data_IF_927357429668
#
_entry.id   IF_927357429668
#
_cell.length_a   1.000
_cell.length_b   1.000
_cell.length_c   1.000
_cell.angle_alpha   90.00
_cell.angle_beta   90.00
_cell.angle_gamma   90.00
#
_symmetry.space_group_name_H-M   'P 1'
#
loop_
_entity.id
_entity.type
_entity.pdbx_description
1 polymer ?
#
# COMPACT_ATOMS: atom_id res chain seq x y z
N UNK A 1 5.23 -6.47 -21.71
CA UNK A 1 6.88 -6.69 -22.04
C UNK A 1 7.44 -7.82 -21.61
N UNK A 2 7.47 -8.67 -21.72
CA UNK A 2 8.19 -9.84 -21.41
C UNK A 2 9.73 -9.81 -21.06
N UNK A 3 10.31 -10.11 -19.94
CA UNK A 3 12.02 -10.14 -20.02
C UNK A 3 12.01 -10.86 -21.11
N UNK A 4 13.71 -10.08 -21.55
CA UNK A 4 14.39 -11.58 -22.82
C UNK A 4 14.66 -12.73 -21.69
N UNK A 5 14.99 -14.02 -21.94
CA UNK A 5 15.77 -14.89 -21.98
C UNK A 5 17.06 -14.45 -21.17
N UNK A 6 17.68 -14.77 -20.38
CA UNK A 6 18.68 -15.44 -19.65
C UNK A 6 19.27 -13.93 -18.49
N UNK A 7 18.07 -13.18 -17.94
CA UNK A 7 18.89 -12.06 -16.92
C UNK A 7 18.15 -12.81 -15.58
N UNK A 8 18.94 -13.37 -14.99
CA UNK A 8 18.85 -13.95 -13.68
C UNK A 8 18.72 -12.99 -12.65
N UNK A 9 19.46 -11.68 -13.26
CA UNK A 9 19.93 -10.58 -12.12
C UNK A 9 18.53 -9.56 -12.09
N UNK A 10 17.95 -9.05 -11.45
CA UNK A 10 16.94 -8.28 -10.85
C UNK A 10 17.86 -7.08 -11.65
N UNK A 11 16.87 -6.41 -12.04
CA UNK A 11 17.11 -4.90 -12.84
C UNK A 11 18.13 -3.48 -12.58
N UNK A 12 17.62 -3.77 -10.93
CA UNK A 12 18.19 -2.88 -9.90
C UNK A 12 19.76 -3.01 -9.78
N UNK A 13 20.40 -4.26 -10.04
CA UNK A 13 21.89 -4.91 -10.57
C UNK A 13 22.57 -3.89 -11.38
N UNK A 14 21.66 -4.03 -12.02
CA UNK A 14 22.27 -3.30 -13.14
C UNK A 14 22.53 -1.77 -13.49
N UNK A 15 21.95 -1.62 -12.46
CA UNK A 15 22.26 0.42 -12.50
C UNK A 15 23.39 0.49 -10.85
N UNK A 16 23.67 -0.10 -10.20
CA UNK A 16 24.34 -0.07 -9.35
C UNK A 16 23.42 0.35 -8.14
N UNK A 17 22.27 0.60 -8.36
CA UNK A 17 21.58 1.25 -7.06
C UNK A 17 21.54 -0.25 -5.91
N UNK A 18 21.86 0.32 -5.15
CA UNK A 18 21.73 -0.86 -3.61
C UNK A 18 20.29 -0.35 -2.86
N UNK A 19 19.58 -1.76 -3.83
CA UNK A 19 18.31 -1.75 -3.16
C UNK A 19 18.21 -1.60 -1.68
N UNK A 20 17.40 -0.97 -0.89
CA UNK A 20 17.42 -1.39 0.54
C UNK A 20 17.39 -2.87 0.63
N UNK A 21 17.91 -3.56 1.63
CA UNK A 21 17.61 -4.69 2.28
C UNK A 21 15.79 -4.49 2.43
N UNK A 22 14.83 -5.50 1.89
CA UNK A 22 13.40 -5.09 2.56
C UNK A 22 13.87 -5.73 4.25
N UNK A 23 13.12 -5.34 5.10
CA UNK A 23 12.65 -6.10 6.02
C UNK A 23 11.90 -6.65 6.14
N UNK A 24 11.17 -7.73 6.72
CA UNK A 24 10.03 -9.04 6.64
C UNK A 24 9.00 -8.14 5.60
N UNK A 25 8.34 -9.06 4.42
CA UNK A 25 7.61 -8.63 3.69
C UNK A 25 6.50 -8.19 4.13
N UNK A 26 5.94 -7.67 5.51
CA UNK A 26 4.51 -7.84 6.39
C UNK A 26 5.29 -6.30 7.19
N UNK A 27 5.88 -5.51 6.96
CA UNK A 27 6.25 -4.11 7.83
C UNK A 27 4.85 -3.12 7.16
N UNK A 28 4.92 -2.71 5.76
CA UNK A 28 3.88 -1.68 5.41
C UNK A 28 2.58 -2.15 5.67
N UNK A 29 1.86 -3.62 5.49
CA UNK A 29 0.80 -4.27 5.43
C UNK A 29 0.55 -4.22 7.13
N UNK A 30 1.39 -3.85 8.36
CA UNK A 30 1.35 -4.12 9.67
C UNK A 30 0.83 -2.56 10.24
N UNK A 31 2.07 -2.07 9.81
CA UNK A 31 2.11 -0.28 9.72
C UNK A 31 0.49 0.25 8.89
N UNK A 32 -0.27 -0.41 8.15
CA UNK A 32 -1.37 0.14 7.10
C UNK A 32 -1.99 -0.42 8.40
N UNK A 33 -2.30 -1.75 8.37
CA UNK A 33 -3.51 -2.13 9.53
C UNK A 33 -3.26 -1.19 10.77
N UNK A 34 -2.59 -0.77 11.44
CA UNK A 34 -2.46 -0.09 12.64
C UNK A 34 -2.89 1.49 12.60
N UNK A 35 -2.62 1.98 11.44
CA UNK A 35 -3.20 3.02 10.86
C UNK A 35 -4.50 2.95 10.79
N UNK A 36 -5.21 1.95 10.94
CA UNK A 36 -6.40 1.62 10.35
C UNK A 36 -7.03 1.79 8.49
N UNK A 37 -6.30 1.39 8.07
CA UNK A 37 -5.87 1.22 6.47
C UNK A 37 -7.03 2.31 5.67
N UNK A 38 -8.10 3.62 6.24
CA UNK A 38 -7.93 4.34 5.75
C UNK A 38 -8.52 5.30 6.73
N UNK A 39 -8.58 6.87 6.56
CA UNK A 39 -9.20 8.03 7.30
C UNK A 39 -10.90 7.89 7.49
N UNK A 40 -11.15 8.38 8.50
CA UNK A 40 -12.60 8.25 8.51
C UNK A 40 -13.09 9.96 8.32
N UNK A 41 -13.88 10.18 6.93
CA UNK A 41 -14.11 10.72 6.16
C UNK A 41 -15.92 11.21 6.60
N UNK A 42 -16.90 12.68 6.20
CA UNK A 42 -17.94 12.08 6.93
C UNK A 42 -19.16 11.37 5.19
N UNK A 43 -18.70 10.76 4.41
CA UNK A 43 -19.36 9.66 3.37
C UNK A 43 -18.88 9.32 3.62
N UNK A 44 -17.85 8.14 4.53
CA UNK A 44 -17.17 7.59 4.17
C UNK A 44 -15.50 7.33 4.32
N UNK A 45 -14.93 6.02 4.14
CA UNK A 45 -13.38 5.75 4.08
C UNK A 45 -12.95 7.23 2.97
N UNK A 46 -11.84 7.78 3.38
CA UNK A 46 -11.26 8.79 2.89
C UNK A 46 -9.43 8.32 2.77
N UNK A 47 -8.63 8.48 1.86
CA UNK A 47 -7.06 7.99 1.83
C UNK A 47 -6.33 9.37 2.62
N UNK A 48 -5.42 8.27 3.10
CA UNK A 48 -4.70 8.83 4.51
C UNK A 48 -3.97 10.50 3.65
N UNK A 49 -3.88 11.45 4.12
CA UNK A 49 -3.49 12.72 3.72
C UNK A 49 -1.92 12.49 4.71
N UNK A 50 -1.16 13.35 4.12
CA UNK A 50 0.54 13.32 4.54
C UNK A 50 0.07 13.80 6.07
N UNK A 51 -0.66 14.35 6.58
CA UNK A 51 -0.36 15.00 7.73
C UNK A 51 -1.22 13.81 9.04
N UNK A 52 -1.59 13.30 8.49
CA UNK A 52 -2.29 11.71 9.25
C UNK A 52 -0.93 10.54 9.51
N UNK A 53 0.21 11.01 8.17
CA UNK A 53 0.79 9.41 8.08
C UNK A 53 2.11 10.46 8.85
N UNK A 54 2.23 11.58 9.00
CA UNK A 54 3.18 12.80 9.63
C UNK A 54 2.53 12.72 11.77
N UNK A 55 1.67 12.63 11.75
CA UNK A 55 1.17 12.50 13.30
C UNK A 55 1.23 10.91 13.72
N UNK A 56 0.91 10.12 12.86
CA UNK A 56 1.32 8.68 13.16
C UNK A 56 2.86 8.20 13.13
N UNK A 57 3.32 8.96 12.49
CA UNK A 57 5.59 8.44 13.14
C UNK A 57 5.87 9.21 14.27
N UNK A 58 4.88 10.43 14.38
CA UNK A 58 5.72 11.14 15.69
C UNK A 58 5.22 10.57 16.64
N UNK A 59 3.75 10.03 16.60
CA UNK A 59 3.17 8.95 17.91
C UNK A 59 3.69 7.57 18.31
N UNK A 60 4.08 7.42 17.23
CA UNK A 60 4.03 5.40 17.37
C UNK A 60 6.11 5.82 17.11
N UNK A 61 7.33 6.78 17.00
CA UNK A 61 8.02 6.68 16.86
C UNK A 61 8.87 5.74 15.72
N UNK A 62 7.83 5.19 14.82
CA UNK A 62 8.32 4.44 13.64
C UNK A 62 8.80 5.32 12.17
N UNK A 63 10.06 4.85 12.49
CA UNK A 63 10.75 6.24 11.01
C UNK A 63 10.36 5.27 9.99
N UNK A 64 9.84 6.14 8.49
CA UNK A 64 9.36 5.94 7.78
C UNK A 64 10.13 6.43 6.57
N UNK A 65 10.99 5.72 5.53
CA UNK A 65 11.18 6.18 4.41
C UNK A 65 10.30 7.29 3.65
N UNK A 66 10.20 7.98 2.92
CA UNK A 66 9.63 8.81 2.15
C UNK A 66 8.62 7.73 0.99
N UNK A 67 9.64 7.00 0.52
CA UNK A 67 8.76 5.92 -0.09
C UNK A 67 7.73 4.85 0.55
N UNK A 68 8.23 4.05 1.32
CA UNK A 68 7.20 3.65 2.23
C UNK A 68 6.00 4.42 2.89
N UNK A 69 5.97 5.94 2.94
CA UNK A 69 4.98 6.99 3.56
C UNK A 69 4.35 6.97 1.98
N UNK A 70 4.86 7.23 0.42
CA UNK A 70 3.83 7.37 -0.30
C UNK A 70 3.09 5.91 -0.77
N UNK A 71 4.20 5.03 -0.18
CA UNK A 71 3.45 3.60 -0.59
C UNK A 71 2.32 3.62 0.15
N UNK A 72 1.86 3.88 1.50
CA UNK A 72 0.89 3.34 2.41
C UNK A 72 -0.45 4.80 1.83
N UNK A 73 0.16 5.78 1.57
CA UNK A 73 -1.21 6.74 0.88
C UNK A 73 -2.01 5.91 -0.22
N UNK A 74 -1.27 5.15 -1.19
CA UNK A 74 -1.57 4.76 -1.85
C UNK A 74 -2.76 3.37 -2.36
N UNK A 75 -1.78 2.81 -1.10
CA UNK A 75 -2.51 1.43 -0.34
C UNK A 75 -4.28 2.04 0.50
N UNK A 76 -3.87 3.44 0.88
CA UNK A 76 -5.68 3.73 1.42
C UNK A 76 -5.85 3.80 0.62
N UNK A 77 -5.90 4.76 -0.40
CA UNK A 77 -5.94 5.13 -1.83
C UNK A 77 -6.96 4.26 -2.86
N UNK A 78 -6.53 3.16 -2.97
CA UNK A 78 -6.80 1.59 -3.71
C UNK A 78 -7.67 1.08 -2.71
N UNK A 79 -7.37 0.96 -1.28
CA UNK A 79 -8.58 0.47 -0.63
C UNK A 79 -9.96 1.25 -0.75
N UNK A 80 -10.22 2.59 -0.38
CA UNK A 80 -10.80 3.90 -1.18
C UNK A 80 -12.12 3.68 -2.08
N UNK A 81 -11.44 3.42 -3.48
CA UNK A 81 -11.51 3.07 -4.33
C UNK A 81 -12.10 1.32 -4.31
N UNK A 82 -11.95 0.57 -4.08
CA UNK A 82 -12.50 -1.03 -3.53
C UNK A 82 -13.63 -0.60 -2.84
N UNK A 83 -13.86 -0.02 -1.81
CA UNK A 83 -15.15 0.18 -0.80
C UNK A 83 -15.97 0.61 -1.72
N UNK A 84 -15.69 2.15 -2.67
CA UNK A 84 -16.66 2.71 -3.61
C UNK A 84 -17.27 2.21 -4.74
N UNK A 85 -16.31 0.77 -4.86
CA UNK A 85 -17.15 0.44 -6.34
C UNK A 85 -18.42 -0.40 -6.09
N UNK A 86 -19.43 -0.08 -6.35
CA UNK A 86 -20.67 -0.68 -6.88
C UNK A 86 -21.01 -1.96 -7.83
N UNK A 87 -19.82 -2.16 -8.75
CA UNK A 87 -19.62 -3.27 -9.50
C UNK A 87 -20.07 -4.65 -9.12
N UNK A 88 -21.43 -5.52 -9.47
CA UNK A 88 -21.56 -6.52 -8.80
C UNK A 88 -20.67 -7.99 -9.24
N UNK A 89 -20.30 -7.19 -10.45
CA UNK A 89 -19.54 -8.39 -11.01
C UNK A 89 -17.82 -8.43 -10.15
N UNK A 90 -17.44 -7.79 -9.34
CA UNK A 90 -16.68 -7.73 -8.89
C UNK A 90 -16.06 -8.71 -7.62
N UNK A 91 -17.25 -8.98 -7.30
CA UNK A 91 -17.41 -10.67 -5.57
C UNK A 91 -17.01 -12.01 -7.12
N UNK A 92 -16.25 -12.70 -6.55
CA UNK A 92 -16.24 -13.68 -6.95
C UNK A 92 -17.35 -14.90 -7.30
N UNK A 93 -17.82 -14.94 -8.37
CA UNK A 93 -19.06 -15.93 -8.39
C UNK A 93 -19.14 -16.90 -7.53
N UNK A 94 -18.84 -17.33 -6.56
CA UNK A 94 -18.57 -18.00 -5.67
C UNK A 94 -19.11 -17.51 -4.03
N UNK A 95 -19.07 -16.12 -3.97
CA UNK A 95 -19.21 -15.45 -2.93
C UNK A 95 -20.75 -14.36 -3.03
N UNK A 96 -20.98 -14.77 -4.22
CA UNK A 96 -22.32 -13.97 -4.81
C UNK A 96 -23.94 -14.93 -3.56
N UNK A 97 -24.20 -14.29 -3.11
CA UNK A 97 -25.25 -14.72 -2.55
C UNK A 97 -26.34 -14.54 -3.02
N UNK A 98 -27.59 -15.55 -3.36
CA UNK A 98 -28.74 -15.08 -4.55
C UNK A 98 -29.61 -14.81 -3.72
#
# INVERSE_FOLDING_TARGET
MAKPDGQDEPRANLFGDALPELPPSERLAEIWRDLGRAGDGFCGPVPFSWAEIAAFTRLTGIDLHPAEASCLVEMSRQFCIEIADRNPMRIAPMERTA
#
